data_IF_334113048273
#
_entry.id   IF_334113048273
#
_cell.length_a   1.000
_cell.length_b   1.000
_cell.length_c   1.000
_cell.angle_alpha   90.00
_cell.angle_beta   90.00
_cell.angle_gamma   90.00
#
_symmetry.space_group_name_H-M   'P 1'
#
loop_
_entity.id
_entity.type
_entity.pdbx_description
1 polymer ?
#
# COMPACT_ATOMS: atom_id res chain seq x y z
N UNK A 1 14.64 -29.04 22.45
CA UNK A 1 15.96 -28.15 21.44
C UNK A 1 16.60 -29.19 21.00
N UNK A 2 16.46 -29.78 18.82
CA UNK A 2 17.39 -30.80 18.48
C UNK A 2 18.26 -29.65 18.30
N UNK A 3 19.62 -30.24 18.97
CA UNK A 3 21.23 -29.56 18.56
C UNK A 3 21.15 -29.44 17.26
N UNK A 4 21.29 -28.38 17.09
CA UNK A 4 21.98 -29.03 15.39
C UNK A 4 23.38 -28.97 15.22
N UNK A 5 23.89 -29.92 14.76
CA UNK A 5 25.12 -30.30 13.88
C UNK A 5 25.41 -30.02 13.56
N UNK A 6 26.78 -28.39 13.75
CA UNK A 6 27.49 -27.79 11.85
C UNK A 6 28.86 -27.33 12.64
N UNK A 7 29.07 -27.79 11.46
CA UNK A 7 30.70 -27.04 11.16
C UNK A 7 31.46 -26.27 12.32
N UNK A 8 32.37 -25.71 12.06
CA UNK A 8 32.68 -24.07 12.75
C UNK A 8 32.36 -23.33 10.97
N UNK A 9 31.75 -22.20 11.59
CA UNK A 9 30.97 -21.32 10.62
C UNK A 9 32.29 -20.46 9.79
N UNK A 10 33.43 -20.49 10.78
CA UNK A 10 34.64 -19.59 10.07
C UNK A 10 34.96 -21.12 8.97
N UNK A 11 35.10 -22.03 9.27
CA UNK A 11 35.63 -23.24 8.19
C UNK A 11 34.68 -23.37 6.79
N UNK A 12 33.57 -23.21 7.17
CA UNK A 12 31.95 -22.96 6.07
C UNK A 12 32.13 -21.39 5.31
N UNK A 13 32.65 -20.86 5.75
CA UNK A 13 32.69 -19.87 5.34
C UNK A 13 34.27 -19.59 4.45
N UNK A 14 35.30 -19.83 4.92
CA UNK A 14 36.28 -20.33 4.08
C UNK A 14 36.71 -21.03 2.81
N UNK A 15 35.74 -22.05 2.71
CA UNK A 15 34.92 -22.90 2.01
C UNK A 15 34.41 -22.24 1.13
N UNK A 16 33.52 -21.67 1.20
CA UNK A 16 32.36 -20.91 0.59
C UNK A 16 33.27 -20.07 -0.62
N UNK A 17 33.50 -18.74 -0.04
CA UNK A 17 34.68 -18.34 -0.85
C UNK A 17 35.99 -18.71 -1.38
N UNK A 18 36.59 -20.16 -1.00
CA UNK A 18 37.21 -20.60 -2.24
C UNK A 18 36.67 -21.31 -3.27
N UNK A 19 35.54 -21.70 -3.08
CA UNK A 19 34.44 -22.35 -3.70
C UNK A 19 34.51 -21.45 -4.69
N UNK A 20 33.64 -20.11 -4.74
CA UNK A 20 33.08 -19.41 -5.60
C UNK A 20 34.23 -18.50 -6.54
N UNK A 21 35.99 -18.36 -5.87
CA UNK A 21 37.16 -17.64 -6.46
C UNK A 21 37.64 -18.61 -7.60
N UNK A 22 37.27 -20.73 -7.07
CA UNK A 22 37.93 -21.51 -7.44
C UNK A 22 39.53 -21.06 -7.16
N UNK A 23 39.93 -20.65 -5.85
CA UNK A 23 41.05 -20.05 -5.57
C UNK A 23 41.33 -19.57 -4.24
N UNK A 24 42.32 -20.41 -3.34
CA UNK A 24 42.65 -19.77 -1.80
C UNK A 24 43.08 -18.90 -1.78
N UNK A 25 43.95 -18.18 -2.50
CA UNK A 25 44.54 -16.69 -2.57
C UNK A 25 43.44 -15.43 -2.90
N UNK A 26 42.40 -15.75 -3.60
CA UNK A 26 41.22 -14.92 -3.58
C UNK A 26 40.40 -14.74 -2.19
N UNK A 27 40.51 -15.80 -2.53
CA UNK A 27 39.57 -16.14 -0.97
C UNK A 27 39.98 -15.73 0.48
N UNK A 28 41.37 -16.17 0.62
CA UNK A 28 41.99 -15.27 1.42
C UNK A 28 42.33 -13.78 1.57
N UNK A 29 42.43 -13.07 0.00
CA UNK A 29 42.57 -11.33 0.23
C UNK A 29 40.68 -10.94 0.92
N UNK A 30 39.69 -11.71 0.20
CA UNK A 30 38.58 -11.02 0.32
C UNK A 30 37.94 -11.45 1.94
N UNK A 31 38.41 -12.50 2.35
CA UNK A 31 37.82 -12.59 3.93
C UNK A 31 39.60 -12.35 5.00
N UNK A 32 40.04 -11.34 4.06
CA UNK A 32 41.10 -10.61 4.78
C UNK A 32 42.17 -11.51 6.05
N UNK A 33 42.65 -12.28 5.90
CA UNK A 33 43.57 -13.81 6.17
C UNK A 33 44.21 -14.02 5.41
N UNK A 34 45.03 -15.27 5.71
CA UNK A 34 46.53 -15.83 4.75
C UNK A 34 45.74 -16.79 4.46
N UNK A 35 46.63 -17.00 2.94
CA UNK A 35 46.07 -18.03 1.89
C UNK A 35 46.40 -19.83 2.99
N UNK A 36 47.53 -19.95 4.12
CA UNK A 36 47.42 -21.10 4.57
C UNK A 36 46.61 -20.87 6.18
N UNK A 37 46.04 -19.73 6.19
CA UNK A 37 44.49 -20.08 6.89
C UNK A 37 43.16 -20.75 6.38
N UNK A 38 43.27 -19.90 5.04
CA UNK A 38 41.98 -20.66 4.17
C UNK A 38 42.23 -21.88 4.32
N UNK A 39 43.70 -22.52 3.78
CA UNK A 39 43.69 -23.89 3.24
C UNK A 39 43.91 -24.73 4.92
N UNK A 40 44.19 -24.12 5.75
CA UNK A 40 43.86 -24.73 7.09
C UNK A 40 42.41 -25.32 7.37
N UNK A 41 41.58 -24.16 7.24
CA UNK A 41 40.16 -24.15 7.85
C UNK A 41 39.28 -25.01 6.80
N UNK A 42 39.59 -25.11 5.18
CA UNK A 42 38.92 -26.51 4.42
C UNK A 42 39.98 -27.75 4.58
N UNK A 43 40.80 -27.89 5.49
CA UNK A 43 41.22 -29.39 5.61
C UNK A 43 40.52 -29.44 6.68
N UNK A 44 40.63 -28.41 8.15
CA UNK A 44 39.51 -28.59 9.02
C UNK A 44 38.07 -29.48 8.83
N UNK A 45 37.72 -28.70 7.64
CA UNK A 45 36.17 -29.01 7.22
C UNK A 45 36.22 -30.62 6.69
N UNK A 46 37.09 -30.46 6.12
CA UNK A 46 36.96 -32.21 5.59
C UNK A 46 37.24 -32.86 6.44
N UNK A 47 37.78 -32.68 7.14
CA UNK A 47 38.48 -33.93 8.35
C UNK A 47 37.13 -33.98 9.13
N UNK A 48 36.50 -32.77 9.55
CA UNK A 48 35.42 -33.06 10.19
C UNK A 48 33.97 -33.63 9.51
N UNK A 49 33.78 -33.33 8.01
CA UNK A 49 32.61 -33.93 7.62
C UNK A 49 33.41 -35.66 6.95
N UNK A 50 34.20 -35.57 6.98
CA UNK A 50 35.33 -37.42 6.43
C UNK A 50 35.30 -37.37 4.78
N UNK A 51 34.78 -36.05 4.18
CA UNK A 51 34.94 -36.20 3.17
C UNK A 51 36.03 -35.07 2.36
N UNK A 52 36.11 -35.29 1.04
CA UNK A 52 37.06 -34.24 0.26
C UNK A 52 36.64 -33.34 -0.21
N UNK A 53 35.82 -32.16 -0.35
CA UNK A 53 35.42 -31.19 -0.90
C UNK A 53 36.17 -30.72 -2.10
N UNK A 54 37.42 -30.63 -1.83
CA UNK A 54 38.58 -30.22 -3.35
C UNK A 54 39.02 -30.79 -4.11
N UNK A 55 39.63 -31.71 -5.02
CA UNK A 55 40.25 -31.97 -5.72
C UNK A 55 42.01 -31.62 -5.66
N UNK A 56 42.50 -32.28 -5.23
CA UNK A 56 44.40 -31.98 -5.50
C UNK A 56 44.70 -31.78 -6.44
N UNK A 57 44.68 -30.71 -7.16
CA UNK A 57 45.45 -30.08 -8.28
C UNK A 57 46.47 -29.09 -8.53
N UNK A 58 47.60 -28.86 -9.02
CA UNK A 58 48.76 -28.00 -8.14
C UNK A 58 47.84 -26.80 -9.15
N UNK A 59 48.09 -25.62 -8.37
CA UNK A 59 47.84 -24.61 -8.44
C UNK A 59 46.47 -24.01 -9.01
N UNK A 60 45.45 -24.92 -8.69
CA UNK A 60 43.92 -24.56 -8.71
C UNK A 60 43.14 -25.40 -8.03
N UNK A 61 42.14 -25.16 -7.17
CA UNK A 61 41.20 -25.55 -7.15
C UNK A 61 40.17 -25.67 -7.71
N UNK A 62 39.32 -27.40 -7.13
CA UNK A 62 38.58 -27.62 -8.28
C UNK A 62 37.68 -28.45 -7.24
N UNK A 63 36.57 -28.47 -7.12
CA UNK A 63 35.56 -28.94 -6.81
C UNK A 63 35.07 -30.25 -6.33
N UNK A 64 34.92 -31.04 -6.09
CA UNK A 64 34.15 -32.66 -5.95
C UNK A 64 32.67 -32.61 -5.91
N UNK A 65 32.12 -33.37 -6.14
CA UNK A 65 31.06 -33.71 -5.84
C UNK A 65 30.44 -32.88 -5.13
N UNK A 66 30.28 -33.62 -3.39
CA UNK A 66 30.20 -33.02 -2.38
C UNK A 66 31.00 -31.60 -2.08
N UNK A 67 31.45 -31.04 -2.71
CA UNK A 67 31.86 -29.61 -2.25
C UNK A 67 31.20 -29.17 -3.47
N UNK A 68 30.33 -29.56 -4.71
CA UNK A 68 29.79 -28.15 -5.25
C UNK A 68 28.22 -28.55 -4.68
N UNK A 69 28.02 -29.93 -3.77
CA UNK A 69 26.36 -29.85 -3.30
C UNK A 69 26.59 -28.60 -1.68
N UNK A 70 27.63 -28.66 -1.28
CA UNK A 70 27.82 -27.46 0.14
C UNK A 70 27.97 -26.11 -0.61
N UNK A 71 28.41 -26.11 -1.69
CA UNK A 71 28.47 -25.09 -2.07
C UNK A 71 27.29 -24.31 -2.39
N UNK A 72 26.09 -25.05 -3.16
CA UNK A 72 24.79 -24.15 -3.43
C UNK A 72 24.24 -24.30 -2.10
N UNK A 73 24.38 -25.26 -1.10
CA UNK A 73 24.06 -24.59 0.13
C UNK A 73 24.32 -23.53 1.14
N UNK A 74 25.54 -23.08 1.00
CA UNK A 74 26.18 -22.43 1.74
C UNK A 74 26.07 -21.01 0.74
N UNK A 75 26.03 -20.41 -0.27
CA UNK A 75 25.82 -19.79 -1.48
C UNK A 75 23.97 -19.23 -0.97
N UNK A 76 23.25 -19.87 -1.18
CA UNK A 76 21.89 -19.61 -0.30
C UNK A 76 21.60 -19.29 1.24
N UNK A 77 22.48 -19.90 1.83
CA UNK A 77 22.15 -19.39 3.64
C UNK A 77 23.20 -18.47 3.85
N UNK A 78 24.22 -17.97 3.14
CA UNK A 78 25.08 -17.10 3.55
C UNK A 78 24.49 -15.70 2.68
N UNK A 79 23.71 -15.75 1.80
CA UNK A 79 23.14 -15.03 1.04
C UNK A 79 21.61 -14.39 1.95
N UNK A 80 21.15 -15.41 2.75
CA UNK A 80 20.55 -15.39 3.58
C UNK A 80 20.52 -14.58 4.88
N UNK A 81 21.75 -14.91 5.28
CA UNK A 81 22.23 -14.12 6.65
C UNK A 81 22.59 -12.91 6.62
N UNK A 82 23.46 -12.53 5.16
CA UNK A 82 23.77 -11.19 4.33
C UNK A 82 22.62 -10.43 4.21
N UNK A 83 21.62 -10.60 3.61
CA UNK A 83 20.39 -10.22 3.76
C UNK A 83 19.68 -9.57 4.79
N UNK A 84 19.90 -10.44 5.66
CA UNK A 84 18.85 -10.18 7.15
C UNK A 84 20.06 -9.52 8.16
N UNK A 85 21.57 -9.02 8.05
CA UNK A 85 22.07 -8.85 8.60
C UNK A 85 22.32 -6.98 7.88
N UNK A 86 22.12 -6.95 6.80
CA UNK A 86 22.00 -5.61 5.84
C UNK A 86 20.81 -4.66 6.69
N UNK A 87 19.79 -5.86 6.42
CA UNK A 87 18.16 -4.92 6.64
C UNK A 87 18.21 -4.50 8.68
N UNK A 88 19.03 -4.90 8.99
CA UNK A 88 19.54 -4.63 10.53
C UNK A 88 20.30 -3.77 10.81
N UNK A 89 21.24 -3.62 9.94
CA UNK A 89 22.30 -2.61 9.75
C UNK A 89 21.92 -1.08 8.93
N UNK A 90 21.11 -1.16 8.14
CA UNK A 90 20.27 -0.21 8.04
C UNK A 90 19.86 0.69 8.72
N UNK A 91 20.38 2.04 8.80
CA UNK A 91 20.46 3.14 9.74
C UNK A 91 18.43 3.07 10.16
N UNK A 92 18.42 3.93 10.97
CA UNK A 92 16.57 4.04 11.05
C UNK A 92 16.24 5.32 9.87
N UNK A 93 16.15 4.64 8.46
CA UNK A 93 15.12 5.47 7.43
C UNK A 93 13.97 5.69 8.45
N UNK A 94 13.40 7.09 8.14
CA UNK A 94 11.95 7.38 8.57
C UNK A 94 11.43 5.50 7.76
N UNK A 95 10.46 5.40 9.03
CA UNK A 95 9.64 4.30 8.67
C UNK A 95 8.67 4.41 7.83
N UNK A 96 9.09 4.35 6.43
CA UNK A 96 8.09 4.58 5.86
C UNK A 96 6.92 3.41 5.32
N UNK A 97 5.66 4.26 5.37
CA UNK A 97 4.38 3.70 4.81
C UNK A 97 3.36 3.95 4.22
N UNK A 98 3.21 3.42 3.46
CA UNK A 98 2.43 3.78 2.37
C UNK A 98 0.64 3.21 2.32
N UNK A 99 0.30 4.72 2.64
CA UNK A 99 -1.17 4.53 2.98
C UNK A 99 -1.82 4.43 1.03
N UNK A 100 -2.87 3.53 1.27
CA UNK A 100 -3.57 3.65 -0.26
C UNK A 100 -5.05 4.45 -0.09
N UNK A 101 -5.37 4.88 -0.76
CA UNK A 101 -6.85 5.36 -0.56
C UNK A 101 -7.60 6.24 -1.98
N UNK A 102 -8.65 6.89 -2.53
CA UNK A 102 -9.25 6.95 -3.25
C UNK A 102 -8.71 9.10 -3.45
N UNK A 103 -8.53 9.38 -4.26
CA UNK A 103 -8.04 10.58 -5.05
C UNK A 103 -8.77 11.75 -3.88
N UNK A 104 -10.10 11.55 -3.86
CA UNK A 104 -10.97 12.63 -3.12
C UNK A 104 -10.44 12.39 -1.31
N UNK A 105 -10.83 10.82 -1.39
CA UNK A 105 -10.04 10.68 0.49
C UNK A 105 -8.30 11.35 0.81
N UNK A 106 -7.58 11.39 -0.42
CA UNK A 106 -6.41 11.78 0.03
C UNK A 106 -6.56 13.78 0.01
N UNK A 107 -6.68 14.16 -1.26
CA UNK A 107 -6.81 15.88 -0.91
C UNK A 107 -7.92 16.13 -0.35
N UNK A 108 -9.02 15.92 -0.12
CA UNK A 108 -9.88 16.19 0.49
C UNK A 108 -9.64 16.03 2.05
N UNK A 109 -9.93 15.27 2.51
CA UNK A 109 -9.68 14.63 3.96
C UNK A 109 -8.20 14.89 4.63
N UNK A 110 -7.14 14.03 3.68
CA UNK A 110 -5.84 13.59 4.61
C UNK A 110 -5.16 14.64 5.01
N UNK A 111 -4.89 15.30 3.29
CA UNK A 111 -3.75 15.94 3.32
C UNK A 111 -3.98 16.68 4.07
N UNK A 112 -4.93 17.76 4.18
CA UNK A 112 -4.66 19.23 4.68
C UNK A 112 -3.86 18.55 6.43
N UNK A 113 -4.12 17.67 7.04
CA UNK A 113 -3.94 17.76 8.06
C UNK A 113 -2.71 16.22 8.60
N UNK A 114 -1.75 15.97 7.57
CA UNK A 114 -0.69 15.53 7.37
C UNK A 114 0.19 16.17 8.24
N UNK A 115 0.21 17.14 8.43
CA UNK A 115 1.33 18.32 9.81
C UNK A 115 1.00 17.47 10.90
N UNK A 116 0.04 16.69 11.39
CA UNK A 116 -0.58 16.22 12.83
C UNK A 116 0.16 15.11 12.61
N UNK A 117 0.15 14.34 11.82
CA UNK A 117 1.46 13.18 11.40
C UNK A 117 2.62 13.27 11.96
N UNK A 118 3.05 14.36 11.19
CA UNK A 118 4.58 14.44 11.00
C UNK A 118 4.82 14.71 12.59
N UNK A 119 4.02 16.10 13.02
CA UNK A 119 4.48 16.36 14.21
C UNK A 119 4.55 15.01 15.47
N UNK A 120 3.90 14.74 15.73
CA UNK A 120 3.32 13.57 16.44
C UNK A 120 4.09 12.49 16.42
N UNK A 121 4.52 11.99 15.14
CA UNK A 121 5.15 10.85 14.55
C UNK A 121 6.41 11.42 13.84
N UNK A 122 7.62 12.35 14.03
CA UNK A 122 8.57 12.20 13.23
C UNK A 122 9.30 11.61 12.66
N UNK A 123 9.06 10.38 13.27
CA UNK A 123 10.04 9.08 12.36
C UNK A 123 9.57 8.51 11.21
N UNK A 124 7.74 8.41 10.98
CA UNK A 124 6.97 8.20 10.01
C UNK A 124 7.01 9.06 8.87
N UNK A 125 7.24 8.09 7.42
CA UNK A 125 7.67 8.46 5.79
C UNK A 125 6.43 8.30 5.16
N UNK A 126 5.28 9.18 5.53
CA UNK A 126 3.38 8.48 4.85
C UNK A 126 3.89 8.89 3.15
N UNK A 127 3.67 7.90 3.08
CA UNK A 127 3.24 8.14 1.36
C UNK A 127 1.99 7.55 1.28
N UNK A 128 1.06 8.45 -0.12
CA UNK A 128 -0.02 8.32 -0.15
C UNK A 128 -0.28 7.61 -1.91
N UNK A 129 -0.85 6.50 -1.95
CA UNK A 129 -1.10 5.79 -3.25
C UNK A 129 -3.06 5.98 -3.64
N UNK A 130 -2.51 6.67 -4.62
CA UNK A 130 -4.24 7.56 -5.07
C UNK A 130 -4.82 6.59 -5.86
N UNK A 131 -5.48 5.56 -5.69
CA UNK A 131 -6.12 4.76 -6.87
C UNK A 131 -7.61 4.45 -6.62
N UNK A 132 -8.88 4.55 -7.31
CA UNK A 132 -10.17 3.66 -7.06
C UNK A 132 -9.94 2.19 -7.29
N UNK A 133 -9.24 1.99 -7.32
CA UNK A 133 -8.43 0.25 -7.31
C UNK A 133 -8.20 -0.47 -6.20
N UNK A 134 -8.62 -1.37 -5.78
CA UNK A 134 -7.90 -1.69 -4.49
C UNK A 134 -6.71 -2.35 -4.94
N UNK A 135 -5.77 -2.58 -4.14
CA UNK A 135 -4.26 -2.99 -4.36
C UNK A 135 -3.84 -3.97 -2.89
N UNK A 136 -2.65 -4.51 -3.16
CA UNK A 136 -2.23 -5.76 -2.45
C UNK A 136 -1.56 -4.93 -1.07
N UNK A 137 -2.42 -4.80 0.20
CA UNK A 137 -1.46 -4.38 1.25
C UNK A 137 -0.21 -5.95 1.85
N UNK A 138 0.60 -5.62 1.30
CA UNK A 138 2.25 -6.26 0.95
C UNK A 138 2.92 -6.03 1.99
N UNK A 139 2.65 -4.63 2.09
CA UNK A 139 4.05 -3.97 2.39
C UNK A 139 5.24 -3.39 1.32
N UNK A 140 4.37 -3.41 0.42
CA UNK A 140 5.25 -3.14 -0.85
C UNK A 140 4.75 -2.32 -1.90
N UNK A 141 3.50 -2.29 -1.98
CA UNK A 141 2.61 -1.52 -2.93
C UNK A 141 1.62 -0.50 -1.89
N UNK A 142 1.64 -0.95 -0.63
CA UNK A 142 0.80 -0.08 0.34
C UNK A 142 0.74 -0.91 1.62
N UNK A 143 0.69 -0.50 3.09
CA UNK A 143 0.56 -0.74 3.73
C UNK A 143 -0.97 -0.70 5.05
N UNK A 144 -1.72 0.05 4.37
CA UNK A 144 -2.94 0.06 4.94
C UNK A 144 -3.54 0.89 4.13
N UNK A 145 -5.21 0.74 3.80
CA UNK A 145 -6.07 1.60 3.17
C UNK A 145 -6.92 2.56 3.56
N UNK A 146 -7.63 3.16 2.99
CA UNK A 146 -9.25 3.55 3.21
C UNK A 146 -9.58 3.39 2.10
N UNK A 147 -10.79 2.44 2.02
CA UNK A 147 -11.80 2.12 0.96
C UNK A 147 -13.08 1.98 1.23
N UNK A 148 -14.19 2.39 0.63
CA UNK A 148 -15.67 2.00 0.89
C UNK A 148 -15.96 0.56 0.70
N UNK A 149 -16.73 -0.29 1.26
CA UNK A 149 -17.21 -1.48 1.22
C UNK A 149 -17.89 -1.77 2.50
N UNK A 150 -18.05 -3.12 2.30
CA UNK A 150 -19.31 -3.98 3.58
C UNK A 150 -18.35 -4.36 4.61
N UNK A 151 -16.89 -4.26 4.70
CA UNK A 151 -16.26 -4.39 5.89
C UNK A 151 -15.45 -5.67 5.98
N UNK A 152 -15.93 -6.24 4.83
CA UNK A 152 -15.56 -7.74 4.45
C UNK A 152 -14.33 -8.01 3.74
N UNK A 153 -12.73 -7.74 4.19
CA UNK A 153 -12.26 -8.40 3.44
C UNK A 153 -10.96 -9.23 4.20
N UNK A 154 -11.11 -10.71 3.30
CA UNK A 154 -10.37 -12.09 4.24
C UNK A 154 -9.11 -11.21 4.44
N UNK A 155 -8.39 -11.55 5.42
CA UNK A 155 -6.75 -11.10 6.00
C UNK A 155 -7.00 -9.67 6.88
N UNK A 156 -7.96 -9.12 6.15
CA UNK A 156 -7.52 -7.93 6.68
C UNK A 156 -8.55 -7.52 8.28
N UNK A 157 -7.91 -6.52 8.89
CA UNK A 157 -8.70 -5.79 9.65
C UNK A 157 -9.33 -4.63 9.00
N UNK A 158 -10.46 -4.35 9.58
CA UNK A 158 -11.59 -3.26 8.86
C UNK A 158 -12.19 -2.34 10.22
N UNK A 159 -11.87 -1.00 10.19
CA UNK A 159 -12.42 -0.36 10.74
C UNK A 159 -13.19 0.41 10.44
N UNK A 160 -14.73 0.77 10.52
CA UNK A 160 -15.21 1.59 9.93
C UNK A 160 -15.26 3.06 10.18
N UNK A 161 -14.98 3.97 9.16
CA UNK A 161 -14.54 5.08 9.20
C UNK A 161 -15.68 6.23 9.43
N UNK A 162 -16.51 5.84 8.58
CA UNK A 162 -18.09 6.37 8.48
C UNK A 162 -18.98 6.37 7.44
N UNK A 163 -20.03 6.31 7.56
CA UNK A 163 -21.33 6.21 6.47
C UNK A 163 -21.13 7.46 5.14
N UNK A 164 -21.08 6.42 3.97
CA UNK A 164 -21.37 7.35 2.81
C UNK A 164 -22.93 7.81 2.07
N UNK A 165 -22.88 8.89 2.14
CA UNK A 165 -24.49 9.25 1.15
C UNK A 165 -24.08 9.88 -0.31
N UNK A 166 -24.79 9.87 -0.96
CA UNK A 166 -25.24 10.08 -2.05
C UNK A 166 -26.17 10.90 -2.59
N UNK A 167 -25.83 12.41 -2.23
CA UNK A 167 -26.69 13.36 -2.93
C UNK A 167 -26.25 14.34 -3.79
N UNK A 168 -27.49 14.97 -4.85
CA UNK A 168 -27.50 15.30 -5.70
C UNK A 168 -27.05 16.99 -5.53
N UNK A 169 -26.18 17.58 -6.26
CA UNK A 169 -25.99 18.95 -5.70
C UNK A 169 -24.82 19.89 -7.19
N UNK A 170 -25.62 20.98 -7.39
CA UNK A 170 -24.93 22.24 -7.89
C UNK A 170 -24.50 22.93 -7.83
N UNK A 171 -23.72 23.83 -8.27
CA UNK A 171 -23.45 25.25 -7.75
C UNK A 171 -24.76 26.33 -7.55
N UNK A 172 -25.02 26.89 -6.57
CA UNK A 172 -26.03 27.79 -6.36
C UNK A 172 -26.45 28.80 -7.89
N UNK A 173 -25.46 29.02 -8.46
CA UNK A 173 -25.35 29.78 -9.62
C UNK A 173 -26.63 29.21 -11.07
N UNK A 174 -26.95 27.97 -10.69
CA UNK A 174 -27.84 27.16 -11.94
C UNK A 174 -29.25 27.34 -11.34
N UNK A 175 -29.44 28.49 -10.19
CA UNK A 175 -30.93 28.67 -9.77
C UNK A 175 -31.55 27.62 -9.74
N UNK A 176 -31.37 25.98 -9.35
CA UNK A 176 -32.09 25.13 -9.38
C UNK A 176 -32.93 24.74 -8.32
N UNK A 177 -33.81 24.81 -7.95
CA UNK A 177 -34.50 24.61 -6.88
C UNK A 177 -35.62 23.36 -6.96
N UNK A 178 -36.33 22.53 -8.06
CA UNK A 178 -36.90 21.84 -8.28
C UNK A 178 -36.65 20.87 -8.99
N UNK A 179 -36.98 19.12 -8.87
CA UNK A 179 -36.54 18.13 -9.33
C UNK A 179 -36.88 18.14 -10.95
N UNK A 180 -38.19 18.82 -10.86
CA UNK A 180 -38.39 19.03 -11.82
C UNK A 180 -37.65 19.49 -13.29
N UNK A 181 -36.91 20.71 -12.65
CA UNK A 181 -35.99 21.48 -13.54
C UNK A 181 -34.81 19.66 -13.88
N UNK A 182 -34.45 19.50 -13.35
CA UNK A 182 -33.55 18.54 -13.85
C UNK A 182 -32.98 17.53 -15.06
N UNK A 183 -33.77 17.47 -15.90
CA UNK A 183 -33.62 17.36 -17.46
C UNK A 183 -33.44 18.21 -18.08
N UNK A 184 -33.58 19.17 -17.55
CA UNK A 184 -32.96 20.60 -18.49
C UNK A 184 -31.23 20.71 -18.27
N UNK A 185 -31.00 20.13 -16.87
CA UNK A 185 -29.68 20.67 -17.25
C UNK A 185 -28.55 19.22 -17.23
N UNK A 186 -27.39 19.52 -17.35
CA UNK A 186 -26.29 18.73 -17.76
C UNK A 186 -26.27 17.82 -16.54
N UNK A 187 -25.91 16.44 -16.55
CA UNK A 187 -25.57 15.73 -15.69
C UNK A 187 -23.86 15.73 -15.67
N UNK A 188 -23.39 15.59 -14.37
CA UNK A 188 -22.19 15.01 -14.44
C UNK A 188 -22.01 13.98 -13.65
N UNK A 189 -21.17 12.79 -14.45
CA UNK A 189 -21.14 11.49 -14.00
C UNK A 189 -19.56 11.26 -13.70
N UNK A 190 -19.46 10.61 -12.57
CA UNK A 190 -18.50 9.94 -12.28
C UNK A 190 -18.23 8.56 -12.76
N UNK A 191 -17.00 7.66 -13.34
CA UNK A 191 -16.94 6.96 -14.00
C UNK A 191 -15.43 6.28 -13.27
N UNK A 192 -15.04 5.82 -12.35
CA UNK A 192 -13.85 5.08 -12.36
C UNK A 192 -13.31 4.15 -13.71
N UNK A 193 -12.13 4.03 -13.96
CA UNK A 193 -11.68 3.33 -15.36
C UNK A 193 -11.88 2.00 -14.59
N UNK A 194 -11.98 1.20 -13.58
CA UNK A 194 -12.24 0.07 -13.47
C UNK A 194 -13.56 -0.10 -13.04
N UNK A 195 -14.57 0.02 -12.64
CA UNK A 195 -15.67 0.21 -12.70
C UNK A 195 -16.79 0.08 -14.10
N UNK A 196 -17.07 -0.61 -14.47
CA UNK A 196 -17.88 -1.35 -15.15
C UNK A 196 -19.00 -1.07 -15.02
N UNK A 197 -19.73 -0.91 -13.78
CA UNK A 197 -21.28 -0.14 -13.31
C UNK A 197 -20.92 0.63 -11.77
N UNK A 198 -21.00 1.49 -11.93
CA UNK A 198 -21.32 1.76 -10.17
C UNK A 198 -22.50 1.89 -9.79
N UNK A 199 -22.73 0.91 -8.37
CA UNK A 199 -24.16 0.60 -8.40
C UNK A 199 -24.94 2.20 -7.54
N UNK A 200 -24.26 3.40 -7.84
CA UNK A 200 -24.71 4.78 -7.02
C UNK A 200 -24.85 5.57 -7.99
N UNK A 201 -25.04 5.29 -9.74
CA UNK A 201 -24.96 6.26 -10.47
C UNK A 201 -26.42 7.18 -10.73
N UNK A 202 -26.50 7.94 -11.77
CA UNK A 202 -27.84 8.94 -12.06
C UNK A 202 -29.22 7.76 -12.40
N UNK A 203 -28.95 6.74 -12.89
CA UNK A 203 -30.06 5.40 -13.39
C UNK A 203 -30.47 5.31 -11.94
N UNK A 204 -29.57 5.01 -11.17
CA UNK A 204 -30.14 4.55 -9.79
C UNK A 204 -30.73 5.36 -9.01
N UNK A 205 -30.56 6.51 -9.02
CA UNK A 205 -30.95 7.74 -8.26
C UNK A 205 -32.58 8.40 -9.40
N UNK A 206 -32.54 8.12 -10.13
CA UNK A 206 -33.59 8.37 -10.79
C UNK A 206 -34.39 7.23 -10.40
N UNK A 207 -34.23 6.35 -10.34
CA UNK A 207 -35.71 5.40 -10.19
C UNK A 207 -36.03 5.89 -8.74
N UNK A 208 -35.22 5.66 -7.78
CA UNK A 208 -35.30 6.51 -6.42
C UNK A 208 -36.19 7.59 -6.43
N UNK A 209 -35.83 8.46 -7.22
CA UNK A 209 -36.27 9.93 -7.13
C UNK A 209 -37.69 9.63 -7.99
N UNK A 210 -37.95 8.91 -8.41
CA UNK A 210 -39.36 8.90 -9.63
C UNK A 210 -39.63 10.06 -10.56
N UNK A 211 -38.62 10.08 -11.17
CA UNK A 211 -38.04 11.23 -11.80
C UNK A 211 -38.44 10.68 -13.18
N UNK A 212 -39.74 10.66 -13.87
CA UNK A 212 -39.48 10.28 -15.77
C UNK A 212 -38.94 11.32 -16.51
N UNK A 213 -38.13 10.50 -17.47
CA UNK A 213 -37.70 10.49 -18.70
C UNK A 213 -36.42 11.66 -18.41
N UNK A 214 -35.82 12.12 -17.30
CA UNK A 214 -34.29 12.26 -17.01
C UNK A 214 -33.42 11.10 -18.14
N UNK A 215 -32.51 11.91 -19.13
CA UNK A 215 -31.51 11.57 -19.62
C UNK A 215 -30.34 11.18 -18.90
N UNK A 216 -29.97 9.93 -18.46
CA UNK A 216 -28.72 9.19 -17.97
C UNK A 216 -27.77 8.77 -18.43
N UNK A 217 -27.94 8.87 -19.74
CA UNK A 217 -26.97 8.49 -20.82
C UNK A 217 -25.83 9.92 -21.63
N UNK A 218 -26.32 10.97 -21.25
CA UNK A 218 -25.74 12.18 -21.66
C UNK A 218 -24.92 13.06 -20.56
N UNK A 219 -23.81 13.89 -21.19
CA UNK A 219 -23.26 14.42 -20.12
C UNK A 219 -22.00 14.19 -19.82
N UNK A 220 -21.38 15.27 -18.73
CA UNK A 220 -19.67 15.59 -18.73
C UNK A 220 -19.49 13.87 -17.90
N UNK A 221 -17.90 13.48 -18.29
CA UNK A 221 -17.94 11.99 -17.82
C UNK A 221 -17.15 11.95 -17.17
N UNK A 222 -16.28 12.26 -15.83
CA UNK A 222 -14.74 12.19 -15.44
C UNK A 222 -15.10 10.83 -14.58
N UNK A 223 -13.20 10.55 -14.65
CA UNK A 223 -12.75 9.38 -14.11
C UNK A 223 -12.54 9.17 -12.80
N UNK A 224 -11.76 11.00 -12.24
CA UNK A 224 -11.39 11.39 -11.14
C UNK A 224 -13.13 11.95 -10.51
N UNK A 225 -13.15 11.80 -9.46
CA UNK A 225 -14.35 12.35 -8.76
C UNK A 225 -14.31 13.82 -8.31
N UNK A 226 -12.65 14.48 -8.01
CA UNK A 226 -12.34 15.33 -7.62
C UNK A 226 -12.54 16.53 -8.99
N UNK A 227 -12.42 15.81 -10.46
CA UNK A 227 -12.68 16.92 -11.91
C UNK A 227 -14.42 16.70 -11.69
N UNK A 228 -15.18 15.47 -10.95
CA UNK A 228 -16.48 15.66 -11.13
C UNK A 228 -16.94 16.73 -10.20
N UNK A 229 -16.81 17.15 -8.96
CA UNK A 229 -17.12 18.06 -8.03
C UNK A 229 -16.40 19.37 -8.39
N UNK A 230 -15.72 19.51 -8.99
CA UNK A 230 -14.85 20.93 -9.74
C UNK A 230 -15.83 21.34 -10.59
N UNK A 231 -16.07 20.30 -11.65
CA UNK A 231 -17.25 20.94 -12.35
C UNK A 231 -18.81 21.44 -11.99
N UNK A 232 -19.12 21.03 -10.96
CA UNK A 232 -20.16 20.66 -9.82
C UNK A 232 -20.50 22.05 -9.74
N UNK A 233 -19.06 22.47 -8.91
CA UNK A 233 -18.42 23.92 -8.54
C UNK A 233 -18.42 24.99 -9.69
N UNK A 234 -18.10 25.06 -10.63
CA UNK A 234 -18.02 25.59 -11.77
C UNK A 234 -19.24 25.93 -12.60
N UNK A 235 -20.23 25.63 -12.24
CA UNK A 235 -21.83 25.56 -12.38
C UNK A 235 -21.97 24.91 -14.02
N UNK A 236 -21.08 23.81 -13.85
CA UNK A 236 -21.49 22.84 -15.36
C UNK A 236 -22.36 21.77 -15.46
N UNK A 237 -23.33 21.68 -14.35
CA UNK A 237 -24.36 20.60 -14.31
C UNK A 237 -24.57 20.35 -12.96
N UNK A 238 -25.12 19.33 -12.46
CA UNK A 238 -25.54 19.09 -11.75
C UNK A 238 -24.91 17.35 -11.22
N UNK A 239 -24.76 17.16 -10.34
CA UNK A 239 -23.28 15.81 -9.65
C UNK A 239 -23.86 15.24 -9.04
N UNK A 240 -23.99 13.83 -8.80
CA UNK A 240 -24.25 13.01 -7.60
C UNK A 240 -22.69 12.87 -7.08
N UNK A 241 -22.88 13.33 -5.79
CA UNK A 241 -21.37 13.19 -4.77
C UNK A 241 -21.71 12.32 -3.65
N UNK A 242 -20.62 12.25 -3.03
CA UNK A 242 -20.91 11.88 -1.02
C UNK A 242 -20.65 13.01 -0.75
N UNK A 243 -22.05 13.54 0.23
CA UNK A 243 -22.07 14.28 0.55
C UNK A 243 -20.92 14.63 1.56
N UNK A 244 -20.09 13.70 2.19
CA UNK A 244 -19.13 13.48 2.91
C UNK A 244 -18.09 14.14 2.46
N UNK A 245 -17.67 14.09 1.43
CA UNK A 245 -16.52 14.36 0.60
C UNK A 245 -16.80 15.93 0.26
N UNK A 246 -17.86 16.66 0.14
CA UNK A 246 -18.40 18.11 -0.29
C UNK A 246 -18.96 18.73 0.88
N UNK A 247 -18.58 18.18 2.15
CA UNK A 247 -19.34 18.86 3.15
C UNK A 247 -18.70 20.34 3.36
N UNK A 248 -17.71 20.75 2.83
CA UNK A 248 -17.18 21.97 2.91
C UNK A 248 -17.49 22.84 1.55
N UNK A 249 -17.89 22.71 0.95
CA UNK A 249 -18.45 23.21 -0.11
C UNK A 249 -19.63 23.50 0.06
N UNK A 250 -20.44 22.44 0.75
CA UNK A 250 -22.08 22.93 1.27
C UNK A 250 -21.92 23.94 2.39
N UNK A 251 -21.11 23.28 2.84
CA UNK A 251 -21.16 23.90 4.45
C UNK A 251 -20.89 25.89 3.66
N UNK A 252 -19.91 25.97 2.66
CA UNK A 252 -19.52 27.21 1.88
C UNK A 252 -20.27 27.96 1.13
N UNK A 253 -21.75 27.15 0.86
CA UNK A 253 -22.53 27.72 -0.05
C UNK A 253 -21.93 27.39 -1.07
N UNK A 254 -20.78 27.05 -1.44
CA UNK A 254 -20.22 26.52 -3.00
C UNK A 254 -20.88 25.88 -3.91
N UNK A 255 -21.49 24.80 -3.33
CA UNK A 255 -22.95 23.51 -3.83
C UNK A 255 -23.77 23.65 -2.50
N UNK A 256 -24.94 23.33 -3.28
CA UNK A 256 -26.58 23.52 -2.78
C UNK A 256 -26.70 21.98 -3.18
N UNK A 257 -27.31 21.21 -2.38
CA UNK A 257 -28.49 19.98 -2.41
C UNK A 257 -29.64 20.84 -2.44
N UNK A 258 -30.44 21.24 -4.18
CA UNK A 258 -31.45 21.14 -4.41
C UNK A 258 -32.69 20.47 -4.38
N UNK A 259 -32.16 19.18 -4.23
CA UNK A 259 -33.36 18.18 -3.93
C UNK A 259 -32.89 17.14 -3.25
N UNK A 260 -34.30 16.22 -2.89
CA UNK A 260 -33.67 14.79 -2.71
C UNK A 260 -34.38 13.67 -3.42
N UNK A 261 -34.00 12.25 -3.57
CA UNK A 261 -33.27 11.78 -2.33
C UNK A 261 -32.18 12.09 -2.18
N UNK A 262 -31.85 11.06 -0.98
CA UNK A 262 -29.80 10.84 -0.70
C UNK A 262 -30.15 9.06 -0.98
N UNK A 263 -28.99 8.78 -1.25
CA UNK A 263 -29.24 7.17 -1.57
C UNK A 263 -27.82 7.39 -0.60
N UNK A 264 -28.05 5.60 0.01
CA UNK A 264 -27.14 4.71 0.98
C UNK A 264 -25.43 4.36 0.19
N UNK A 265 -24.74 4.38 -0.14
CA UNK A 265 -23.22 4.30 -0.22
C UNK A 265 -23.27 3.38 0.68
N UNK A 266 -21.55 2.81 0.41
CA UNK A 266 -20.77 2.07 1.28
C UNK A 266 -20.22 2.82 1.64
N UNK A 267 -20.23 2.25 3.50
CA UNK A 267 -19.81 2.82 4.44
C UNK A 267 -17.81 2.86 4.19
N UNK A 268 -17.34 4.13 4.43
CA UNK A 268 -15.39 3.86 4.56
C UNK A 268 -14.71 3.45 5.74
N UNK A 269 -13.54 2.40 5.16
CA UNK A 269 -13.15 1.32 5.82
C UNK A 269 -11.61 2.19 6.13
N UNK A 270 -10.81 2.42 7.41
CA UNK A 270 -9.69 1.83 7.45
C UNK A 270 -9.57 0.24 7.62
N UNK A 271 -8.44 -0.04 6.50
CA UNK A 271 -7.71 -1.54 6.26
C UNK A 271 -6.63 -1.76 6.09
N UNK A 272 -5.90 -3.15 7.05
CA UNK A 272 -4.59 -2.96 7.43
C UNK A 272 -4.66 -4.95 7.50
N UNK A 273 -3.46 -5.45 7.17
CA UNK A 273 -3.14 -6.97 7.28
C UNK A 273 -3.02 -6.84 8.77
N UNK A 274 -4.13 -8.26 9.15
CA UNK A 274 -4.43 -8.78 10.46
C UNK A 274 -3.11 -9.03 11.39
N UNK A 275 -2.04 -9.54 10.49
CA UNK A 275 -0.85 -9.88 10.71
C UNK A 275 -0.10 -8.58 11.01
N UNK A 276 -0.44 -7.47 11.13
CA UNK A 276 0.34 -6.15 11.38
C UNK A 276 -0.42 -4.94 12.14
N UNK A 277 -1.49 -5.74 13.19
CA UNK A 277 -2.29 -5.20 13.83
C UNK A 277 -1.61 -4.34 15.13
N UNK A 278 -0.61 -5.36 15.33
CA UNK A 278 0.24 -4.36 16.57
C UNK A 278 1.35 -3.67 15.71
N UNK A 279 1.84 -3.74 14.83
CA UNK A 279 3.02 -2.94 13.87
C UNK A 279 2.69 -1.61 14.42
N UNK A 280 3.78 -0.75 15.07
CA UNK A 280 3.81 0.46 15.58
C UNK A 280 3.25 1.78 14.56
N UNK A 281 3.89 1.44 13.30
CA UNK A 281 3.94 2.42 11.73
C UNK A 281 2.16 2.54 11.35
N UNK A 282 1.89 1.16 12.03
CA UNK A 282 0.44 0.71 11.27
C UNK A 282 -0.42 1.66 12.45
N UNK A 283 -0.13 1.64 13.74
CA UNK A 283 -0.76 2.03 14.86
C UNK A 283 -1.18 3.48 14.82
N UNK A 284 0.27 3.68 14.63
CA UNK A 284 0.43 5.50 14.36
C UNK A 284 -0.15 6.17 13.69
N UNK A 285 -0.33 5.33 12.10
CA UNK A 285 -1.19 5.99 11.04
C UNK A 285 -2.58 6.59 11.53
N UNK A 286 -2.80 4.35 11.64
CA UNK A 286 -4.61 4.71 12.59
C UNK A 286 -4.72 5.61 13.41
N UNK A 287 -3.93 5.62 14.48
CA UNK A 287 -4.68 6.23 15.52
C UNK A 287 -4.85 8.16 14.89
N UNK A 288 -3.73 8.70 13.88
CA UNK A 288 -3.81 9.80 13.22
C UNK A 288 -5.27 9.78 12.75
N UNK A 289 -5.37 8.79 11.52
CA UNK A 289 -6.31 8.76 10.50
C UNK A 289 -7.62 9.03 11.40
N UNK A 290 -7.95 8.25 12.72
CA UNK A 290 -9.00 8.64 13.51
C UNK A 290 -9.19 9.70 14.55
N UNK A 291 -7.80 10.29 14.92
CA UNK A 291 -8.35 11.90 15.37
C UNK A 291 -8.07 12.96 14.40
N UNK A 292 -8.27 12.92 12.87
CA UNK A 292 -7.88 14.10 12.15
C UNK A 292 -9.54 14.40 12.26
N UNK A 293 -9.61 16.18 12.17
CA UNK A 293 -10.70 16.48 12.25
C UNK A 293 -11.15 16.71 10.54
N UNK A 294 -12.37 16.58 10.01
CA UNK A 294 -12.84 16.89 9.08
C UNK A 294 -14.46 15.83 9.51
N UNK A 295 -15.51 16.18 8.83
CA UNK A 295 -17.01 16.08 9.01
C UNK A 295 -16.81 14.30 8.49
N UNK A 296 -15.95 13.62 8.01
CA UNK A 296 -16.20 12.37 7.57
C UNK A 296 -15.93 11.07 8.79
N UNK A 297 -15.05 11.79 9.78
CA UNK A 297 -15.22 10.95 11.12
C UNK A 297 -16.22 11.28 12.24
N UNK A 298 -17.25 10.62 13.03
CA UNK A 298 -17.60 11.05 14.22
C UNK A 298 -16.93 10.04 14.61
N UNK A 299 -15.79 10.77 15.59
CA UNK A 299 -15.36 10.62 16.75
C UNK A 299 -16.49 10.18 18.00
#
# INVERSE_FOLDING_TARGET
MAHRWLPSLSALRAFEAAARHESAKQAAEELSVTATAISHQIRSLEESLGVALFLRKPRKLELTEPGRELQQTLEAAFDSISATVERLNAKPCRQAITLSTTPAIAVRWLVPWVCLLRDSHPDIDLRFHTSHEPVALDGVTADIAIRYGDGRWPGLVAEKLFDNTFVPVCSPHLGLRDVAELPKHPLIHFRAQAAVSSPRDWAAWQKLANVPGLDVSAGLVFSDETHAISAAIGAQGVALMSRQLIEDELREGRLVQPFGPEMEGKPFHLVYPESRRDDPTVRAVREWVIAVPGGLCEL
#
